data_IF_788667259273
#
_entry.id   IF_788667259273
#
_cell.length_a   1.000
_cell.length_b   1.000
_cell.length_c   1.000
_cell.angle_alpha   90.00
_cell.angle_beta   90.00
_cell.angle_gamma   90.00
#
_symmetry.space_group_name_H-M   'P 1'
#
loop_
_entity.id
_entity.type
_entity.pdbx_description
1 polymer ?
#
# COMPACT_ATOMS: atom_id res chain seq x y z
N UNK A 1 37.71 -53.72 -7.28
CA UNK A 1 37.98 -52.44 -7.32
C UNK A 1 36.26 -51.73 -8.40
N UNK A 2 35.60 -52.33 -7.93
CA UNK A 2 34.27 -51.89 -8.50
C UNK A 2 33.53 -51.00 -7.32
N UNK A 3 33.50 -50.93 -6.17
CA UNK A 3 32.75 -50.48 -5.02
C UNK A 3 33.32 -48.66 -4.25
N UNK A 4 34.47 -48.72 -5.18
CA UNK A 4 35.48 -47.14 -5.08
C UNK A 4 34.65 -46.72 -6.19
N UNK A 5 34.44 -46.76 -7.17
CA UNK A 5 33.68 -46.18 -8.46
C UNK A 5 32.42 -45.93 -8.69
N UNK A 6 31.26 -46.81 -7.76
CA UNK A 6 30.36 -46.52 -7.25
C UNK A 6 30.05 -45.16 -6.41
N UNK A 7 30.76 -45.59 -5.46
CA UNK A 7 30.59 -44.27 -4.63
C UNK A 7 30.97 -43.03 -5.01
N UNK A 8 32.34 -42.82 -6.08
CA UNK A 8 32.39 -41.71 -6.68
C UNK A 8 31.55 -40.79 -7.63
N UNK A 9 30.62 -41.73 -8.31
CA UNK A 9 29.20 -41.55 -9.34
C UNK A 9 28.45 -40.84 -8.29
N UNK A 10 28.38 -41.24 -6.68
CA UNK A 10 27.18 -40.88 -6.44
C UNK A 10 27.66 -39.40 -6.03
N UNK A 11 28.63 -38.71 -5.49
CA UNK A 11 29.23 -37.55 -4.77
C UNK A 11 29.01 -36.64 -6.12
N UNK A 12 29.35 -37.15 -7.47
CA UNK A 12 29.61 -36.27 -8.62
C UNK A 12 27.98 -36.05 -9.03
N UNK A 13 27.34 -36.56 -8.82
CA UNK A 13 25.78 -36.28 -9.31
C UNK A 13 25.26 -35.11 -8.22
N UNK A 14 25.56 -35.27 -6.85
CA UNK A 14 25.16 -34.56 -5.69
C UNK A 14 25.59 -32.86 -5.45
N UNK A 15 26.84 -32.72 -6.36
CA UNK A 15 26.88 -31.15 -6.75
C UNK A 15 26.72 -30.47 -7.36
N UNK A 16 25.73 -30.77 -8.85
CA UNK A 16 25.27 -30.23 -9.81
C UNK A 16 23.71 -29.68 -9.28
N UNK A 17 23.20 -29.89 -7.93
CA UNK A 17 21.83 -29.69 -7.74
C UNK A 17 21.45 -28.79 -7.33
N UNK A 18 22.77 -27.88 -6.99
CA UNK A 18 23.25 -26.73 -6.45
C UNK A 18 23.50 -25.27 -6.73
N UNK A 19 22.73 -24.98 -7.74
CA UNK A 19 22.90 -23.64 -8.41
C UNK A 19 21.25 -22.93 -9.37
N UNK A 20 20.28 -22.94 -8.83
CA UNK A 20 19.43 -21.87 -9.14
C UNK A 20 18.71 -21.70 -7.96
N UNK A 21 19.06 -21.62 -6.92
CA UNK A 21 18.50 -20.50 -5.48
C UNK A 21 18.92 -19.24 -5.95
N UNK A 22 18.19 -18.38 -6.38
CA UNK A 22 18.39 -17.38 -6.61
C UNK A 22 17.52 -17.01 -5.02
N UNK A 23 18.66 -17.07 -4.31
CA UNK A 23 19.08 -16.26 -3.00
C UNK A 23 18.81 -15.05 -3.35
N UNK A 24 17.89 -13.77 -3.20
CA UNK A 24 17.65 -12.73 -3.41
C UNK A 24 18.39 -12.09 -1.81
N UNK A 25 19.78 -12.25 -2.02
CA UNK A 25 20.46 -11.63 -0.72
C UNK A 25 20.67 -10.09 -1.60
N UNK A 26 20.45 -9.52 -0.81
CA UNK A 26 20.66 -7.79 -0.77
C UNK A 26 19.36 -6.80 -0.19
N UNK A 27 19.73 -5.67 -0.14
CA UNK A 27 18.73 -4.65 0.43
C UNK A 27 17.58 -3.91 -0.53
N UNK A 28 18.16 -4.76 -2.64
CA UNK A 28 17.04 -4.47 -3.62
C UNK A 28 16.38 -5.40 -4.19
N UNK A 29 15.33 -5.21 -5.00
CA UNK A 29 14.74 -6.04 -5.77
C UNK A 29 14.15 -5.89 -6.98
N UNK A 30 14.17 -6.42 -7.84
CA UNK A 30 13.69 -6.27 -9.35
C UNK A 30 12.21 -6.55 -9.28
N UNK A 31 11.25 -5.84 -9.81
CA UNK A 31 9.96 -5.81 -9.90
C UNK A 31 9.60 -5.49 -11.18
N UNK A 32 9.37 -6.74 -11.83
CA UNK A 32 8.28 -6.36 -13.25
C UNK A 32 6.75 -6.17 -12.86
N UNK A 33 6.43 -5.40 -13.81
CA UNK A 33 5.53 -4.94 -13.59
C UNK A 33 4.34 -4.50 -15.16
N UNK A 34 3.28 -5.25 -14.96
CA UNK A 34 2.58 -4.92 -15.93
C UNK A 34 1.10 -4.73 -15.91
N UNK A 35 0.30 -4.09 -16.89
CA UNK A 35 -0.68 -3.62 -16.62
C UNK A 35 -1.74 -4.38 -17.94
N UNK A 36 -3.20 -4.05 -17.22
CA UNK A 36 -4.50 -4.78 -18.18
C UNK A 36 -5.26 -3.99 -17.82
N UNK A 37 -6.69 -3.65 -18.78
CA UNK A 37 -6.21 -3.68 -19.92
C UNK A 37 -5.47 -3.55 -21.15
N UNK A 38 -4.76 -2.01 -20.70
CA UNK A 38 -4.01 -0.78 -21.42
C UNK A 38 -2.41 -1.39 -21.46
N UNK A 39 -1.84 -1.02 -21.92
CA UNK A 39 -0.22 -1.12 -22.35
C UNK A 39 0.06 -0.09 -22.21
N UNK A 40 1.73 -0.04 -22.12
CA UNK A 40 2.16 1.80 -22.08
C UNK A 40 1.96 2.25 -21.00
N UNK A 41 1.51 2.21 -20.05
CA UNK A 41 1.05 2.79 -18.88
C UNK A 41 2.49 2.98 -17.95
N UNK A 42 2.88 4.51 -17.50
CA UNK A 42 3.85 4.86 -16.87
C UNK A 42 3.58 4.89 -15.36
N UNK A 43 4.26 4.03 -14.73
CA UNK A 43 4.03 3.51 -13.03
C UNK A 43 5.00 4.20 -12.10
N UNK A 44 4.43 4.51 -10.72
CA UNK A 44 5.47 4.94 -9.52
C UNK A 44 5.38 3.84 -8.91
N UNK A 45 6.55 3.14 -8.14
CA UNK A 45 6.31 2.35 -7.38
C UNK A 45 7.22 3.38 -6.08
N UNK A 46 6.99 3.06 -5.01
CA UNK A 46 7.08 3.77 -3.29
C UNK A 46 6.43 3.16 -2.33
N UNK A 47 7.41 3.10 -1.63
CA UNK A 47 7.40 2.47 0.26
C UNK A 47 8.24 3.89 0.76
N UNK A 48 8.38 3.11 2.13
CA UNK A 48 8.96 4.18 3.02
C UNK A 48 10.70 4.64 2.63
N UNK A 49 11.18 3.51 1.75
CA UNK A 49 12.56 3.76 1.51
C UNK A 49 13.19 4.54 0.13
N UNK A 50 11.59 4.99 -0.32
CA UNK A 50 12.18 5.85 -1.75
C UNK A 50 10.46 5.41 -2.78
N UNK A 51 11.06 5.88 -4.14
CA UNK A 51 10.42 6.24 -4.96
C UNK A 51 10.70 6.08 -6.31
N UNK A 52 10.25 4.84 -7.17
CA UNK A 52 10.75 4.53 -8.33
C UNK A 52 9.91 4.70 -9.44
N UNK A 53 10.40 4.55 -11.05
CA UNK A 53 9.45 5.01 -11.96
C UNK A 53 9.86 3.68 -12.90
N UNK A 54 8.66 3.31 -13.94
CA UNK A 54 8.68 2.40 -14.63
C UNK A 54 8.15 3.53 -15.94
N UNK A 55 8.87 3.70 -16.88
CA UNK A 55 8.19 4.42 -18.20
C UNK A 55 7.18 4.06 -18.92
N UNK A 56 7.38 2.66 -19.33
CA UNK A 56 6.41 2.20 -19.78
C UNK A 56 6.25 0.85 -19.71
N UNK A 57 4.84 0.26 -19.62
CA UNK A 57 4.50 -1.34 -19.22
C UNK A 57 4.18 -1.95 -20.48
N UNK A 58 4.56 -3.44 -20.19
CA UNK A 58 5.54 -3.78 -19.31
C UNK A 58 6.97 -3.26 -19.19
N UNK A 59 7.37 -3.52 -18.20
CA UNK A 59 8.83 -2.92 -17.61
C UNK A 59 8.80 -2.97 -16.39
N UNK A 60 10.38 -2.98 -15.84
CA UNK A 60 11.17 -3.22 -14.38
C UNK A 60 11.53 -2.34 -13.66
N UNK A 61 11.62 -2.20 -12.58
CA UNK A 61 12.38 -1.36 -11.84
C UNK A 61 12.62 -1.78 -10.91
N UNK A 62 14.33 -1.57 -10.15
CA UNK A 62 14.88 -2.50 -8.96
C UNK A 62 14.39 -0.90 -7.81
N UNK A 63 13.88 -1.99 -7.09
CA UNK A 63 13.29 -0.94 -5.77
C UNK A 63 14.21 -1.60 -4.63
N UNK A 64 14.01 -0.72 -3.62
CA UNK A 64 14.91 -0.72 -2.04
C UNK A 64 13.81 -1.70 -1.68
N UNK A 65 14.32 -2.58 -0.99
CA UNK A 65 13.29 -3.52 0.01
C UNK A 65 13.20 -3.12 1.23
N UNK A 66 12.14 -3.10 1.83
CA UNK A 66 11.59 -2.12 2.90
C UNK A 66 10.40 -3.22 3.60
N UNK A 67 10.30 -2.85 5.10
CA UNK A 67 8.89 -3.95 6.16
C UNK A 67 7.58 -3.06 5.61
N UNK A 68 7.53 -2.13 5.27
CA UNK A 68 6.40 -1.71 4.33
C UNK A 68 5.58 -1.69 2.87
N UNK A 69 4.62 -1.94 2.54
CA UNK A 69 4.49 -3.03 1.41
C UNK A 69 4.76 -1.54 -0.03
N UNK A 70 4.78 -2.12 -0.84
CA UNK A 70 5.12 -1.60 -2.02
C UNK A 70 3.86 -1.15 -2.76
N UNK A 71 3.79 0.41 -2.54
CA UNK A 71 2.52 0.57 -3.47
C UNK A 71 2.63 1.01 -5.11
N UNK A 72 2.12 0.81 -5.93
CA UNK A 72 2.04 0.67 -7.73
C UNK A 72 1.25 1.58 -7.88
N UNK A 73 1.24 3.11 -8.67
CA UNK A 73 0.40 3.98 -8.97
C UNK A 73 0.69 3.73 -10.55
N UNK A 74 -0.13 3.19 -11.66
CA UNK A 74 0.14 3.27 -13.15
C UNK A 74 -0.58 4.45 -13.94
N UNK A 75 -0.57 5.16 -14.60
CA UNK A 75 -1.41 6.38 -15.39
C UNK A 75 -1.18 6.10 -17.10
N UNK A 76 -1.49 5.68 -17.95
CA UNK A 76 -1.54 6.08 -19.57
C UNK A 76 -1.79 7.44 -19.84
N UNK A 77 -1.43 7.78 -21.02
CA UNK A 77 -1.83 8.98 -21.83
C UNK A 77 -2.92 8.79 -22.01
N UNK A 78 -3.90 8.53 -21.62
CA UNK A 78 -4.98 8.29 -22.67
C UNK A 78 -6.11 8.18 -21.44
N UNK A 79 -5.24 8.20 -19.76
CA UNK A 79 -6.10 8.64 -18.97
C UNK A 79 -6.34 7.55 -17.97
N UNK A 80 -6.49 6.04 -18.43
CA UNK A 80 -6.69 5.35 -17.70
C UNK A 80 -5.51 5.29 -16.23
N UNK A 81 -6.09 4.70 -15.03
CA UNK A 81 -5.44 4.79 -14.03
C UNK A 81 -5.55 3.58 -13.21
N UNK A 82 -4.80 3.01 -11.91
CA UNK A 82 -4.64 1.65 -11.94
C UNK A 82 -3.53 2.16 -10.50
N UNK A 83 -4.22 1.06 -8.93
CA UNK A 83 -3.35 0.64 -7.85
C UNK A 83 -3.45 0.04 -7.55
N UNK A 84 -1.98 -0.76 -7.31
CA UNK A 84 -2.09 -1.79 -6.40
C UNK A 84 -0.98 -2.08 -4.95
N UNK A 85 -0.96 -2.65 -4.24
CA UNK A 85 0.10 -3.01 -3.35
C UNK A 85 0.32 -4.56 -3.63
N UNK A 86 1.79 -4.64 -2.92
CA UNK A 86 2.23 -5.54 -2.46
C UNK A 86 3.01 -5.41 -1.34
N UNK A 87 2.25 -6.60 -0.76
CA UNK A 87 2.82 -7.08 0.52
C UNK A 87 3.70 -6.95 0.83
N UNK A 88 4.84 -6.46 2.07
CA UNK A 88 6.30 -6.89 2.03
C UNK A 88 6.44 -8.14 2.89
N UNK A 89 7.10 -9.82 2.67
CA UNK A 89 6.81 -10.31 3.26
C UNK A 89 8.30 -10.45 3.74
N UNK A 90 8.48 -11.14 5.13
CA UNK A 90 9.71 -11.59 5.83
C UNK A 90 9.96 -12.98 4.67
N UNK A 91 11.84 -12.61 4.28
CA UNK A 91 12.44 -13.61 3.62
C UNK A 91 12.89 -14.34 4.26
N UNK A 92 13.06 -15.69 4.51
CA UNK A 92 13.30 -16.58 4.68
C UNK A 92 15.15 -16.74 5.43
N UNK A 93 15.32 -15.75 4.71
CA UNK A 93 17.44 -15.41 4.49
C UNK A 93 17.47 -14.43 5.87
N UNK A 94 16.22 -13.95 6.08
CA UNK A 94 16.44 -13.39 7.36
C UNK A 94 16.57 -13.93 8.53
N UNK A 95 16.38 -15.37 8.55
CA UNK A 95 16.77 -16.34 9.34
C UNK A 95 18.39 -17.36 9.06
N UNK A 96 18.93 -17.01 7.72
CA UNK A 96 20.18 -17.24 7.91
C UNK A 96 21.16 -17.06 8.57
N UNK A 97 20.87 -15.21 7.74
CA UNK A 97 21.79 -14.64 8.99
C UNK A 97 21.37 -14.09 10.71
N UNK A 98 20.37 -14.91 11.28
CA UNK A 98 20.54 -15.21 12.90
C UNK A 98 21.50 -15.91 13.12
N UNK A 99 21.75 -17.42 12.32
CA UNK A 99 22.42 -18.54 12.38
C UNK A 99 24.44 -17.98 12.35
N UNK A 100 24.32 -17.03 11.19
CA UNK A 100 25.21 -16.23 10.81
C UNK A 100 26.20 -15.23 11.68
N UNK A 101 25.40 -14.16 11.89
CA UNK A 101 25.24 -12.77 12.70
C UNK A 101 24.71 -12.60 14.31
N UNK A 102 23.92 -13.36 14.43
CA UNK A 102 23.49 -13.06 16.15
C UNK A 102 21.93 -12.41 15.59
N UNK A 103 21.24 -11.88 16.78
CA UNK A 103 20.26 -10.81 17.19
C UNK A 103 20.47 -9.74 16.37
N UNK A 104 21.84 -9.38 16.39
CA UNK A 104 22.85 -8.42 15.78
C UNK A 104 22.43 -7.96 14.46
N UNK A 105 23.08 -9.33 13.76
CA UNK A 105 22.98 -9.60 11.87
C UNK A 105 21.41 -9.21 12.08
N UNK A 106 20.04 -9.55 12.37
CA UNK A 106 18.90 -9.48 12.07
C UNK A 106 18.61 -8.40 12.48
N UNK A 107 18.87 -7.00 13.40
CA UNK A 107 18.90 -6.13 13.63
C UNK A 107 19.49 -4.88 12.16
N UNK A 108 20.03 -5.33 11.77
CA UNK A 108 21.03 -4.44 10.61
C UNK A 108 20.14 -5.36 9.20
N UNK A 109 19.79 -6.64 9.01
CA UNK A 109 18.62 -6.73 8.15
C UNK A 109 17.60 -6.29 8.04
N UNK A 110 17.01 -6.33 8.83
CA UNK A 110 15.61 -5.54 9.57
C UNK A 110 15.26 -4.12 8.74
N UNK A 111 16.62 -3.29 9.54
CA UNK A 111 16.58 -1.67 9.47
C UNK A 111 17.08 -1.38 7.89
N UNK A 112 18.00 -2.59 7.13
CA UNK A 112 18.59 -2.41 5.84
C UNK A 112 17.66 -2.38 5.08
N UNK A 113 16.44 -3.18 5.77
CA UNK A 113 15.33 -3.85 4.28
C UNK A 113 16.02 -5.52 3.54
N UNK A 114 17.08 -5.85 3.67
CA UNK A 114 17.67 -7.04 3.57
C UNK A 114 16.69 -8.27 3.92
N UNK A 115 15.66 -8.20 4.86
CA UNK A 115 15.11 -9.25 6.06
C UNK A 115 13.67 -9.40 5.12
N UNK A 116 13.12 -8.30 4.15
CA UNK A 116 11.77 -8.67 3.97
C UNK A 116 12.16 -8.97 2.10
N UNK A 117 11.19 -9.11 1.57
CA UNK A 117 10.90 -9.72 0.21
C UNK A 117 9.40 -9.24 -0.61
N UNK A 118 9.10 -8.44 -1.71
CA UNK A 118 8.24 -8.36 -2.53
C UNK A 118 8.23 -9.48 -3.63
N UNK A 119 7.00 -9.48 -3.79
CA UNK A 119 6.64 -10.71 -5.47
C UNK A 119 7.18 -9.74 -6.37
N UNK A 120 7.74 -11.14 -7.02
CA UNK A 120 8.90 -10.15 -8.34
C UNK A 120 7.68 -9.66 -9.56
N UNK A 121 6.67 -9.84 -9.75
CA UNK A 121 5.69 -9.36 -10.81
C UNK A 121 4.31 -8.54 -10.13
N UNK A 122 4.01 -7.76 -10.53
CA UNK A 122 2.91 -7.35 -10.13
C UNK A 122 1.86 -6.83 -11.78
N UNK A 123 0.69 -7.38 -11.45
CA UNK A 123 -0.30 -6.98 -12.52
C UNK A 123 -0.95 -5.86 -12.23
N UNK A 124 -1.35 -4.56 -12.55
CA UNK A 124 -2.16 -3.74 -12.50
C UNK A 124 -3.26 -3.29 -12.98
N UNK A 125 -4.54 -3.38 -12.78
CA UNK A 125 -5.75 -3.31 -12.98
C UNK A 125 -6.09 -2.23 -13.60
N UNK A 126 -6.21 -1.14 -14.65
CA UNK A 126 -6.28 -0.31 -15.15
C UNK A 126 -7.90 0.07 -15.39
N UNK A 127 -8.24 1.38 -14.57
CA UNK A 127 -9.92 1.63 -14.93
C UNK A 127 -10.03 2.63 -15.78
N UNK A 128 -10.76 2.98 -16.65
CA UNK A 128 -11.10 3.89 -17.68
C UNK A 128 -11.32 5.49 -16.82
N UNK A 129 -10.79 6.53 -17.42
CA UNK A 129 -11.07 7.71 -16.64
C UNK A 129 -12.78 7.91 -16.77
N UNK A 130 -13.22 8.39 -15.56
CA UNK A 130 -14.85 8.48 -15.90
C UNK A 130 -15.08 9.42 -16.48
N UNK A 131 -15.98 9.25 -17.59
CA UNK A 131 -16.31 10.62 -17.90
C UNK A 131 -17.40 10.97 -17.43
N UNK A 132 -17.15 12.35 -17.39
CA UNK A 132 -18.24 12.72 -16.38
C UNK A 132 -19.18 13.48 -17.11
N UNK A 133 -20.75 12.51 -16.71
CA UNK A 133 -21.81 12.63 -17.41
C UNK A 133 -21.73 13.98 -17.78
N UNK A 134 -22.17 14.21 -19.68
CA UNK A 134 -22.65 15.45 -19.91
C UNK A 134 -24.57 15.57 -19.18
N UNK A 135 -24.21 16.52 -18.42
CA UNK A 135 -25.05 17.07 -17.87
C UNK A 135 -25.85 17.83 -18.76
N UNK A 136 -26.93 17.04 -19.83
CA UNK A 136 -28.10 17.41 -20.43
C UNK A 136 -29.17 16.87 -19.87
N UNK A 137 -29.93 17.76 -19.77
CA UNK A 137 -30.88 18.34 -19.29
C UNK A 137 -31.66 17.89 -17.94
N UNK A 138 -31.35 19.28 -17.36
CA UNK A 138 -32.32 19.29 -16.23
C UNK A 138 -33.77 19.57 -17.20
N UNK A 139 -35.09 18.52 -16.46
CA UNK A 139 -36.07 18.52 -16.75
C UNK A 139 -36.58 19.77 -16.79
N UNK A 140 -37.02 20.29 -17.78
CA UNK A 140 -38.29 21.55 -17.85
C UNK A 140 -39.10 21.31 -16.98
N UNK A 141 -39.27 22.07 -15.66
CA UNK A 141 -40.70 22.40 -14.97
C UNK A 141 -41.73 22.54 -16.10
N UNK A 142 -42.34 21.59 -16.79
CA UNK A 142 -43.64 22.07 -16.85
C UNK A 142 -44.51 22.70 -15.60
N UNK A 143 -44.98 23.79 -16.30
CA UNK A 143 -45.69 24.41 -15.66
C UNK A 143 -47.35 23.26 -15.69
N UNK A 144 -47.89 23.58 -14.82
CA UNK A 144 -49.57 22.62 -14.62
C UNK A 144 -50.15 23.79 -13.26
N UNK A 145 -50.07 24.91 -13.43
CA UNK A 145 -51.17 25.39 -12.68
C UNK A 145 -52.65 24.65 -12.65
N UNK A 146 -52.79 24.18 -11.56
CA UNK A 146 -54.43 24.75 -11.13
C UNK A 146 -55.55 24.76 -12.08
N UNK A 147 -56.42 23.54 -11.63
CA UNK A 147 -57.62 23.66 -11.79
C UNK A 147 -58.47 22.72 -11.05
N UNK A 148 -58.03 23.43 -9.55
CA UNK A 148 -59.67 23.43 -9.23
C UNK A 148 -60.55 21.97 -8.91
N UNK A 149 -60.49 21.10 -7.08
CA UNK A 149 -61.17 21.68 -6.44
C UNK A 149 -62.63 21.33 -6.38
N UNK A 150 -63.06 19.88 -6.02
CA UNK A 150 -63.90 19.67 -5.13
C UNK A 150 -63.37 17.97 -5.34
N UNK A 151 -63.28 17.57 -4.10
CA UNK A 151 -62.92 16.80 -2.67
C UNK A 151 -62.85 17.00 -1.38
N UNK A 152 -62.76 17.72 -1.03
CA UNK A 152 -62.93 17.60 0.05
C UNK A 152 -63.46 16.90 0.76
N UNK A 153 -63.18 15.21 1.62
CA UNK A 153 -63.06 15.49 3.07
C UNK A 153 -62.63 14.39 3.30
N UNK A 154 -61.36 14.63 4.03
CA UNK A 154 -61.04 13.67 5.68
C UNK A 154 -59.62 13.89 6.20
N UNK A 155 -59.51 15.22 6.60
CA UNK A 155 -58.17 14.66 7.47
C UNK A 155 -58.50 16.76 8.25
N UNK A 156 -58.37 16.82 9.46
CA UNK A 156 -56.99 16.83 10.17
C UNK A 156 -57.54 15.73 11.63
N UNK A 157 -56.51 15.79 12.55
CA UNK A 157 -55.52 16.44 12.96
C UNK A 157 -54.22 15.65 13.65
N UNK A 158 -53.15 16.13 13.13
CA UNK A 158 -51.73 16.34 14.14
C UNK A 158 -51.25 15.23 15.36
N UNK A 159 -49.71 14.74 15.28
CA UNK A 159 -49.04 15.50 16.14
C UNK A 159 -47.32 14.93 15.51
N UNK A 160 -46.70 15.69 14.93
CA UNK A 160 -45.19 15.16 15.66
C UNK A 160 -45.16 16.75 16.72
N UNK A 161 -43.98 16.12 17.07
CA UNK A 161 -42.54 16.29 17.11
C UNK A 161 -41.12 15.78 17.71
N UNK A 162 -39.79 15.49 16.94
CA UNK A 162 -38.87 15.56 17.49
C UNK A 162 -37.83 14.61 17.22
N UNK A 163 -37.16 14.51 16.84
CA UNK A 163 -35.61 14.09 16.88
C UNK A 163 -34.50 15.28 17.84
N UNK A 164 -33.34 15.44 18.09
CA UNK A 164 -32.44 14.47 17.94
C UNK A 164 -31.37 13.73 19.40
N UNK A 165 -30.70 13.06 19.12
CA UNK A 165 -29.48 12.76 20.17
C UNK A 165 -29.08 11.64 20.51
N UNK A 166 -28.32 10.42 19.99
CA UNK A 166 -27.35 10.92 20.22
C UNK A 166 -26.49 10.30 22.08
N UNK A 167 -26.08 8.90 22.14
CA UNK A 167 -25.79 8.25 23.57
C UNK A 167 -24.72 9.23 23.73
N UNK A 168 -24.13 9.24 25.14
CA UNK A 168 -23.30 9.70 25.76
C UNK A 168 -22.05 9.33 25.66
N UNK A 169 -20.91 9.67 25.10
CA UNK A 169 -19.15 9.15 25.53
C UNK A 169 -19.10 9.82 26.84
N UNK A 170 -18.95 8.87 28.00
CA UNK A 170 -18.66 9.16 29.53
C UNK A 170 -17.24 9.94 29.03
N UNK A 171 -17.23 10.80 29.68
CA UNK A 171 -15.88 11.58 30.04
C UNK A 171 -16.19 11.77 31.48
N UNK A 172 -14.56 11.66 32.22
CA UNK A 172 -13.81 12.48 33.41
C UNK A 172 -13.24 11.38 34.30
N UNK A 173 -12.14 11.91 35.03
CA UNK A 173 -11.49 12.91 34.85
C UNK A 173 -9.64 12.56 34.90
N UNK A 174 -8.81 13.17 34.11
CA UNK A 174 -8.26 14.46 34.13
C UNK A 174 -7.09 14.73 35.28
N UNK A 175 -5.90 14.59 35.20
CA UNK A 175 -5.11 15.69 35.93
C UNK A 175 -3.22 15.18 34.83
N UNK A 176 -3.16 16.76 34.36
CA UNK A 176 -2.55 17.66 34.33
C UNK A 176 -0.90 17.59 35.21
N UNK A 177 -0.20 17.54 34.20
CA UNK A 177 1.49 18.07 34.39
C UNK A 177 1.56 18.32 33.23
N UNK A 178 1.42 19.84 33.25
CA UNK A 178 2.09 21.16 32.17
C UNK A 178 2.45 21.98 32.91
N UNK A 179 3.92 21.63 33.86
CA UNK A 179 4.65 23.15 34.29
C UNK A 179 5.98 22.72 34.93
N UNK A 180 6.98 22.48 34.29
CA UNK A 180 8.16 22.54 34.12
C UNK A 180 9.61 21.98 33.34
N UNK A 181 9.88 23.02 32.72
CA UNK A 181 11.36 23.35 32.08
C UNK A 181 11.40 23.73 30.87
N UNK A 182 10.89 25.72 31.16
CA UNK A 182 11.71 26.38 29.97
C UNK A 182 11.82 27.77 31.02
N UNK A 183 12.12 28.20 31.61
CA UNK A 183 12.90 29.07 32.52
C UNK A 183 14.21 28.84 32.97
N UNK A 184 14.99 27.37 31.80
CA UNK A 184 16.89 27.83 32.07
C UNK A 184 17.25 28.36 31.26
N UNK A 185 16.92 29.47 30.21
CA UNK A 185 17.71 29.92 29.06
C UNK A 185 17.51 31.47 29.25
N UNK A 186 17.89 31.86 30.66
CA UNK A 186 17.97 33.64 30.59
C UNK A 186 18.83 33.98 31.63
N UNK A 187 20.04 33.40 32.36
CA UNK A 187 20.99 33.43 33.56
C UNK A 187 22.05 33.20 32.69
N UNK A 188 22.62 33.43 31.90
CA UNK A 188 23.87 33.41 31.32
C UNK A 188 24.63 34.18 30.70
N UNK A 189 23.63 35.54 30.58
CA UNK A 189 24.13 36.91 30.26
C UNK A 189 24.42 37.82 31.03
N UNK A 190 25.78 37.60 32.22
CA UNK A 190 26.04 38.67 32.88
C UNK A 190 27.24 37.76 33.64
N UNK A 191 28.13 37.91 33.33
CA UNK A 191 29.22 38.22 34.23
C UNK A 191 30.56 38.39 32.95
#
# INVERSE_FOLDING_TARGET
MNRISRLAGVVAIASMSAACASITAGTTQSIAVQTAPEQGAQCELRNDKGTWSVPATPGSSTVTKSYGDLTIVCSTPTGWKGTTSLVSETAGAAFGNIIAGGIIGAAVDMSSGAAYKYPSAATVMLSRPAELPATDAAPAATDQALTDKERADKAPADKAPATPAETPVSLLPGEATRRAGSEGLRRMRRV
#
